data_IF_906077160388
#
_entry.id   IF_906077160388
#
_cell.length_a   1.000
_cell.length_b   1.000
_cell.length_c   1.000
_cell.angle_alpha   90.00
_cell.angle_beta   90.00
_cell.angle_gamma   90.00
#
_symmetry.space_group_name_H-M   'P 1'
#
loop_
_entity.id
_entity.type
_entity.pdbx_description
1 polymer ?
#
# COMPACT_ATOMS: atom_id res chain seq x y z
N UNK A 1 -13.52 -6.55 -0.96
CA UNK A 1 -12.78 -7.01 1.00
C UNK A 1 -13.26 -5.69 1.53
N UNK A 2 -13.68 -6.14 2.95
CA UNK A 2 -14.11 -4.79 3.64
C UNK A 2 -12.64 -4.37 4.79
N UNK A 3 -12.28 -3.59 4.77
CA UNK A 3 -11.01 -3.10 5.18
C UNK A 3 -11.55 -2.20 6.46
N UNK A 4 -11.16 -2.47 7.58
CA UNK A 4 -11.45 -1.63 8.51
C UNK A 4 -9.72 -1.39 9.41
N UNK A 5 -9.78 -0.24 8.73
CA UNK A 5 -8.04 0.72 9.18
C UNK A 5 -8.66 2.34 9.45
N UNK A 6 -8.02 2.96 10.19
CA UNK A 6 -7.81 4.85 10.28
C UNK A 6 -7.01 4.91 10.19
N UNK A 7 -6.59 5.93 9.56
CA UNK A 7 -5.71 6.86 9.37
C UNK A 7 -4.25 6.71 10.65
N UNK A 8 -2.96 6.43 10.24
CA UNK A 8 -2.10 6.45 10.99
C UNK A 8 -1.92 4.84 11.50
N UNK A 9 -2.98 3.82 10.93
CA UNK A 9 -2.51 2.28 11.54
C UNK A 9 -1.39 2.47 10.78
N UNK A 10 -0.46 1.43 11.27
CA UNK A 10 0.57 1.29 10.86
C UNK A 10 0.39 -0.36 10.32
N UNK A 11 0.32 -1.15 8.76
CA UNK A 11 0.20 -2.13 8.58
C UNK A 11 0.76 -2.83 7.33
N UNK A 12 0.52 -3.78 7.43
CA UNK A 12 1.17 -4.72 6.32
C UNK A 12 0.09 -5.44 5.40
N UNK A 13 0.87 -4.82 3.84
CA UNK A 13 0.03 -5.64 2.83
C UNK A 13 0.51 -6.34 1.76
N UNK A 14 0.03 -7.51 1.54
CA UNK A 14 0.30 -8.13 0.20
C UNK A 14 -0.88 -7.75 -1.07
N UNK A 15 -0.06 -7.63 -2.00
CA UNK A 15 -0.68 -7.28 -3.07
C UNK A 15 -0.17 -7.46 -4.44
N UNK A 16 -0.99 -7.70 -5.57
CA UNK A 16 -0.69 -8.21 -7.00
C UNK A 16 -0.65 -6.87 -7.27
N UNK A 17 0.62 -6.98 -8.35
CA UNK A 17 1.06 -5.95 -8.90
C UNK A 17 1.48 -6.27 -10.54
N UNK A 18 0.92 -4.60 -11.30
CA UNK A 18 0.35 -5.42 -12.93
C UNK A 18 1.87 -5.09 -13.19
N UNK A 19 2.47 -6.06 -14.42
CA UNK A 19 3.62 -5.70 -14.18
C UNK A 19 3.57 -5.54 -16.13
N UNK A 20 4.68 -4.71 -16.88
CA UNK A 20 4.68 -4.25 -18.24
C UNK A 20 5.77 -3.95 -19.15
N UNK A 21 6.27 -5.02 -19.68
CA UNK A 21 7.54 -4.86 -20.21
C UNK A 21 7.13 -4.79 -22.04
N UNK A 22 7.46 -3.60 -22.31
CA UNK A 22 6.74 -3.21 -23.92
C UNK A 22 8.30 -3.69 -24.97
N UNK A 23 9.55 -4.55 -24.57
CA UNK A 23 10.34 -4.93 -25.00
C UNK A 23 10.86 -6.30 -25.10
N UNK A 24 10.07 -7.15 -23.95
CA UNK A 24 10.44 -8.71 -23.68
C UNK A 24 9.53 -9.50 -24.62
N UNK A 25 10.18 -10.77 -24.68
CA UNK A 25 9.29 -11.90 -25.14
C UNK A 25 9.00 -12.92 -23.85
N UNK A 26 9.45 -12.37 -22.49
CA UNK A 26 9.37 -13.13 -21.88
C UNK A 26 7.78 -13.19 -21.60
N UNK A 27 7.19 -14.19 -21.10
CA UNK A 27 5.77 -14.50 -20.49
C UNK A 27 5.84 -13.66 -19.60
N UNK A 28 5.06 -12.03 -19.17
CA UNK A 28 4.35 -11.64 -18.67
C UNK A 28 3.42 -11.98 -17.22
N UNK A 29 3.60 -12.40 -15.63
CA UNK A 29 2.97 -12.25 -15.09
C UNK A 29 2.62 -11.68 -14.19
N UNK A 30 1.76 -11.00 -13.48
CA UNK A 30 1.44 -10.16 -12.36
C UNK A 30 2.30 -9.98 -11.13
N UNK A 31 3.04 -9.73 -10.81
CA UNK A 31 4.16 -9.65 -9.60
C UNK A 31 3.61 -9.58 -8.48
N UNK A 32 3.41 -10.48 -7.04
CA UNK A 32 3.39 -10.64 -6.11
C UNK A 32 4.11 -9.71 -5.35
N UNK A 33 3.41 -8.87 -4.38
CA UNK A 33 4.55 -7.60 -3.78
C UNK A 33 3.64 -7.51 -2.38
N UNK A 34 4.63 -6.68 -1.41
CA UNK A 34 4.46 -6.20 -0.25
C UNK A 34 4.83 -5.52 0.64
N UNK A 35 4.16 -4.63 1.06
CA UNK A 35 4.53 -3.49 1.53
C UNK A 35 4.06 -3.05 3.26
N UNK A 36 4.68 -2.08 4.28
CA UNK A 36 4.68 -1.78 4.86
C UNK A 36 4.48 -0.53 5.14
N UNK A 37 3.94 0.56 6.33
CA UNK A 37 3.46 1.73 6.06
C UNK A 37 1.97 1.95 7.03
N UNK A 38 2.08 3.32 7.04
CA UNK A 38 1.01 3.31 7.86
C UNK A 38 0.65 4.44 6.70
N UNK A 39 -1.50 3.82 7.20
CA UNK A 39 -2.43 4.64 6.82
C UNK A 39 -2.17 5.92 6.59
N UNK A 40 -2.33 6.54 5.13
CA UNK A 40 -2.77 8.20 4.86
C UNK A 40 -4.44 8.26 4.29
N UNK A 41 -4.84 7.24 3.64
CA UNK A 41 -6.60 6.99 3.81
C UNK A 41 -6.15 5.89 2.79
N UNK A 42 -8.10 5.57 3.00
CA UNK A 42 -9.01 4.89 2.77
C UNK A 42 -9.76 4.87 1.86
N UNK A 43 -10.19 4.35 0.63
CA UNK A 43 -11.55 4.91 -0.02
C UNK A 43 -12.16 3.29 -0.81
N UNK A 44 -13.48 3.46 -1.30
CA UNK A 44 -13.77 1.93 -2.26
C UNK A 44 -12.90 1.38 -2.78
N UNK A 45 -12.17 2.33 -3.36
CA UNK A 45 -11.21 2.17 -4.59
C UNK A 45 -9.97 1.99 -4.24
N UNK A 46 -9.26 2.71 -2.99
CA UNK A 46 -7.74 2.27 -2.99
C UNK A 46 -7.41 2.13 -1.87
N UNK A 47 -6.40 2.21 -1.15
CA UNK A 47 -5.68 2.57 0.29
C UNK A 47 -4.73 3.03 -0.25
N UNK A 48 -4.36 4.42 0.20
CA UNK A 48 -3.45 4.92 -0.10
C UNK A 48 -2.22 4.61 1.55
N UNK A 49 -0.87 4.54 1.66
CA UNK A 49 0.08 4.31 2.68
C UNK A 49 1.23 5.26 2.43
N UNK A 50 1.59 6.00 3.62
CA UNK A 50 2.89 6.10 3.31
C UNK A 50 4.67 5.39 3.99
N UNK A 51 5.24 5.18 3.55
CA UNK A 51 6.36 4.15 3.67
C UNK A 51 6.98 4.73 4.79
N UNK A 52 6.88 6.48 4.51
CA UNK A 52 7.94 7.10 5.56
C UNK A 52 7.22 7.69 6.63
N UNK A 53 7.61 8.59 7.66
CA UNK A 53 6.88 9.48 8.43
C UNK A 53 8.02 9.92 9.66
N UNK A 54 8.10 11.16 8.97
CA UNK A 54 9.11 12.37 10.05
C UNK A 54 8.12 12.39 11.08
N UNK A 55 8.95 12.31 12.49
CA UNK A 55 7.92 12.73 13.95
C UNK A 55 9.06 13.96 13.91
N UNK A 56 8.16 15.49 14.00
CA UNK A 56 8.65 16.20 14.95
C UNK A 56 8.33 16.52 16.73
N UNK A 57 8.85 17.48 17.29
CA UNK A 57 8.18 17.60 18.51
C UNK A 57 7.11 18.04 18.64
N UNK A 58 6.52 18.74 17.34
CA UNK A 58 5.04 19.17 17.04
C UNK A 58 3.79 18.23 16.90
N UNK A 59 4.79 17.46 15.28
CA UNK A 59 3.29 16.84 14.76
C UNK A 59 4.21 15.63 13.79
N UNK A 60 3.30 14.45 13.01
CA UNK A 60 4.20 13.57 12.37
C UNK A 60 3.76 13.82 11.06
N UNK A 61 4.28 13.46 9.95
CA UNK A 61 4.35 14.23 9.06
C UNK A 61 4.47 12.95 7.58
N UNK A 62 3.29 11.98 7.16
CA UNK A 62 3.52 11.20 6.38
C UNK A 62 4.07 11.55 5.16
N UNK A 63 5.36 11.01 4.74
CA UNK A 63 5.73 10.86 3.19
C UNK A 63 6.22 9.60 2.37
N UNK A 64 6.41 9.84 1.26
CA UNK A 64 6.97 8.76 0.41
C UNK A 64 5.49 7.48 0.45
N UNK A 65 4.20 7.99 -0.53
CA UNK A 65 3.45 7.64 -0.23
C UNK A 65 2.88 6.91 -1.42
N UNK A 66 2.16 5.58 -1.78
CA UNK A 66 1.63 4.52 -2.05
C UNK A 66 0.03 4.58 -2.00
N UNK A 67 -0.29 4.28 -3.36
CA UNK A 67 -1.47 3.87 -3.35
C UNK A 67 -2.24 2.92 -4.40
N UNK A 68 -2.75 1.93 -3.73
CA UNK A 68 -2.92 0.41 -3.90
C UNK A 68 -4.25 -0.07 -4.22
N UNK A 69 -4.62 -0.10 -5.44
CA UNK A 69 -6.40 -0.47 -6.19
C UNK A 69 -6.74 -1.71 -5.06
N UNK A 70 -7.94 -1.52 -4.25
CA UNK A 70 -8.49 -2.47 -3.45
C UNK A 70 -8.85 -3.63 -4.16
N UNK A 71 -9.16 -3.64 -5.21
CA UNK A 71 -8.61 -5.07 -6.39
C UNK A 71 -7.58 -5.87 -6.45
N UNK A 72 -6.43 -5.09 -6.10
CA UNK A 72 -5.29 -5.49 -5.95
C UNK A 72 -5.05 -5.94 -4.96
N UNK A 73 -5.42 -5.93 -3.37
CA UNK A 73 -4.85 -6.28 -2.69
C UNK A 73 -5.50 -7.71 -1.89
N UNK A 74 -4.20 -8.80 -1.73
CA UNK A 74 -4.45 -9.94 -1.05
C UNK A 74 -5.00 -10.24 -0.35
N UNK A 75 -4.06 -9.37 1.08
CA UNK A 75 -3.75 -9.63 2.61
C UNK A 75 -3.63 -8.19 3.02
N UNK A 76 -3.91 -7.96 3.95
CA UNK A 76 -3.99 -6.81 4.98
C UNK A 76 -3.87 -7.29 6.54
N UNK A 77 -2.86 -6.78 7.14
CA UNK A 77 -2.91 -6.56 8.66
C UNK A 77 -2.39 -5.88 9.35
N UNK A 78 -2.86 -5.50 10.37
CA UNK A 78 -2.89 -4.03 10.98
C UNK A 78 -1.75 -4.68 12.25
N UNK A 79 -0.48 -3.77 12.13
CA UNK A 79 0.39 -4.58 13.01
C UNK A 79 0.88 -3.34 13.86
N UNK A 80 0.44 -1.99 14.04
CA UNK A 80 0.17 -1.45 14.92
C UNK A 80 -0.16 0.17 14.87
#
# INVERSE_FOLDING_TARGET
MKIKVSKGDAVYIEWMDITADLHSDAKLEPAAAEVMGWVDSVTRKYIRLSTCRYKTSEHCELKDQIAIPMGCVERLEIIG
#
